data_IF_890591178017
#
_entry.id   IF_890591178017
#
_cell.length_a   1.000
_cell.length_b   1.000
_cell.length_c   1.000
_cell.angle_alpha   90.00
_cell.angle_beta   90.00
_cell.angle_gamma   90.00
#
_symmetry.space_group_name_H-M   'P 1'
#
loop_
_entity.id
_entity.type
_entity.pdbx_description
1 polymer ?
#
# COMPACT_ATOMS: atom_id res chain seq x y z
N UNK A 1 14.63 -3.23 -15.71
CA UNK A 1 13.40 -2.30 -15.96
C UNK A 1 11.40 -2.95 -15.32
N UNK A 2 11.11 -4.08 -15.84
CA UNK A 2 10.00 -4.92 -15.71
C UNK A 2 10.08 -5.52 -14.18
N UNK A 3 11.65 -5.97 -14.13
CA UNK A 3 11.97 -6.61 -12.74
C UNK A 3 11.56 -5.37 -11.27
N UNK A 4 11.76 -4.34 -11.66
CA UNK A 4 11.78 -3.30 -10.26
C UNK A 4 10.26 -2.86 -10.24
N UNK A 5 9.63 -2.45 -11.49
CA UNK A 5 8.07 -2.39 -11.50
C UNK A 5 7.37 -3.51 -10.79
N UNK A 6 7.57 -4.95 -11.04
CA UNK A 6 7.06 -5.99 -10.22
C UNK A 6 7.53 -6.14 -8.73
N UNK A 7 8.62 -6.14 -8.29
CA UNK A 7 8.99 -5.41 -7.07
C UNK A 7 8.02 -4.78 -6.37
N UNK A 8 8.27 -3.60 -6.97
CA UNK A 8 7.24 -2.18 -6.56
C UNK A 8 5.89 -2.56 -6.51
N UNK A 9 5.03 -3.74 -6.90
CA UNK A 9 3.84 -4.23 -6.87
C UNK A 9 3.98 -5.20 -6.12
N UNK A 10 4.86 -6.41 -5.75
CA UNK A 10 4.59 -6.87 -4.68
C UNK A 10 4.62 -6.36 -3.31
N UNK A 11 5.57 -5.08 -3.15
CA UNK A 11 6.35 -4.20 -1.99
C UNK A 11 4.68 -3.92 -1.62
N UNK A 12 3.95 -2.58 -2.65
CA UNK A 12 3.52 -1.79 -1.91
C UNK A 12 1.68 -2.58 -1.49
N UNK A 13 1.58 -3.97 -2.23
CA UNK A 13 0.53 -4.84 -1.46
C UNK A 13 0.79 -5.36 -0.23
N UNK A 14 1.88 -5.92 0.22
CA UNK A 14 2.05 -6.27 1.22
C UNK A 14 2.43 -4.95 2.62
N UNK A 15 2.72 -3.94 1.94
CA UNK A 15 2.65 -2.88 2.74
C UNK A 15 0.98 -2.25 3.37
N UNK A 16 0.44 -2.37 2.30
CA UNK A 16 -0.98 -1.82 2.46
C UNK A 16 -1.67 -2.93 3.07
N UNK A 17 -1.63 -4.44 2.66
CA UNK A 17 -2.03 -5.06 3.72
C UNK A 17 -1.87 -5.07 5.12
N UNK A 18 -0.45 -4.91 5.53
CA UNK A 18 0.04 -4.65 6.90
C UNK A 18 -0.70 -3.71 7.67
N UNK A 19 -1.20 -2.32 6.94
CA UNK A 19 -2.03 -1.25 7.39
C UNK A 19 -3.43 -1.58 7.36
N UNK A 20 -3.70 -2.58 6.72
CA UNK A 20 -5.19 -2.81 6.65
C UNK A 20 -5.32 -3.95 8.13
N UNK A 21 -5.09 -4.73 7.92
CA UNK A 21 -4.36 -5.50 9.10
C UNK A 21 -4.51 -5.10 10.65
N UNK A 22 -3.48 -3.91 10.53
CA UNK A 22 -3.70 -3.38 11.35
C UNK A 22 -5.10 -2.45 12.20
N UNK A 23 -5.63 -1.65 11.09
CA UNK A 23 -7.16 -1.95 11.36
C UNK A 23 -7.93 -2.80 12.22
N UNK A 24 -7.98 -4.20 11.83
CA UNK A 24 -8.35 -5.16 12.62
C UNK A 24 -7.80 -5.57 14.13
N UNK A 25 -6.02 -5.04 14.22
CA UNK A 25 -6.03 -5.54 15.30
C UNK A 25 -6.86 -4.36 16.55
N UNK A 26 -6.50 -5.19 18.08
CA UNK A 26 -7.27 -4.47 18.76
C UNK A 26 -6.13 -3.99 20.32
N UNK A 27 -4.80 -4.92 19.95
CA UNK A 27 -4.25 -4.34 20.44
C UNK A 27 -2.51 -3.85 20.00
N UNK A 28 -2.13 -2.93 21.07
CA UNK A 28 -0.79 -2.59 20.69
C UNK A 28 0.10 -3.98 19.83
N UNK A 29 0.31 -4.61 20.74
CA UNK A 29 1.13 -5.63 20.44
C UNK A 29 0.82 -6.56 19.26
N UNK A 30 -0.74 -6.68 19.09
CA UNK A 30 -1.60 -7.19 17.56
C UNK A 30 -0.87 -6.10 16.56
N UNK A 31 -1.28 -5.06 16.27
CA UNK A 31 -0.91 -4.50 15.73
C UNK A 31 0.53 -3.89 15.10
N UNK A 32 1.58 -4.41 16.16
CA UNK A 32 2.74 -4.62 16.13
C UNK A 32 3.37 -5.79 15.16
N UNK A 33 2.76 -7.08 15.36
CA UNK A 33 2.82 -8.46 14.80
C UNK A 33 2.21 -7.93 13.13
N UNK A 34 1.20 -7.60 13.29
CA UNK A 34 0.16 -7.35 12.04
C UNK A 34 1.44 -5.98 11.19
N UNK A 35 2.24 -5.35 11.50
CA UNK A 35 2.98 -4.81 10.61
C UNK A 35 4.20 -5.66 10.30
N UNK A 36 5.23 -5.95 11.60
CA UNK A 36 5.99 -6.46 11.39
C UNK A 36 6.26 -8.12 10.38
N UNK A 37 5.12 -8.79 10.49
CA UNK A 37 5.55 -9.47 9.09
C UNK A 37 5.42 -9.43 7.68
N UNK A 38 4.18 -8.90 7.53
CA UNK A 38 4.40 -8.41 5.86
C UNK A 38 5.77 -7.13 5.37
N UNK A 39 6.11 -6.33 6.14
CA UNK A 39 7.23 -5.45 6.46
C UNK A 39 8.42 -6.27 6.25
N UNK A 40 9.10 -7.33 7.27
CA UNK A 40 9.79 -8.09 7.05
C UNK A 40 9.82 -8.86 5.83
N UNK A 41 8.53 -9.80 5.60
CA UNK A 41 8.71 -10.40 3.93
C UNK A 41 8.77 -9.42 2.88
N UNK A 42 8.60 -8.76 2.59
CA UNK A 42 8.99 -7.53 1.69
C UNK A 42 10.49 -6.69 1.66
N UNK A 43 11.25 -6.95 2.73
CA UNK A 43 12.30 -6.27 2.49
C UNK A 43 13.08 -7.61 2.63
N UNK A 44 13.22 -8.63 2.75
CA UNK A 44 13.97 -10.38 2.90
C UNK A 44 13.58 -10.70 1.04
N UNK A 45 12.19 -10.12 0.78
CA UNK A 45 12.42 -10.67 -0.91
C UNK A 45 13.06 -9.91 -1.72
N UNK A 46 13.58 -8.46 -1.09
CA UNK A 46 14.19 -7.55 -1.93
C UNK A 46 12.94 -6.96 -2.76
N UNK A 47 11.88 -6.00 -2.22
CA UNK A 47 11.06 -5.88 -3.02
C UNK A 47 11.71 -4.23 -2.91
N UNK A 48 10.80 -3.53 -4.59
CA UNK A 48 11.08 -2.14 -4.31
C UNK A 48 10.24 -0.97 -3.95
N UNK A 49 10.21 -0.39 -2.45
CA UNK A 49 9.19 0.28 -1.69
C UNK A 49 10.18 2.02 -2.64
N UNK A 50 8.72 2.57 -3.25
CA UNK A 50 9.24 3.85 -3.45
C UNK A 50 10.29 4.66 -2.42
N UNK A 51 9.38 4.89 -1.42
CA UNK A 51 9.96 6.03 -0.62
C UNK A 51 10.63 5.82 0.50
N UNK A 52 11.27 4.40 0.81
CA UNK A 52 12.34 3.40 0.79
C UNK A 52 13.48 3.98 -0.07
N UNK A 53 13.09 4.05 -1.34
CA UNK A 53 14.21 4.37 -2.04
C UNK A 53 14.75 5.28 -2.29
N UNK A 54 14.08 6.36 -1.72
CA UNK A 54 14.03 7.64 -2.02
C UNK A 54 15.07 8.04 -0.65
N UNK A 55 15.35 7.22 0.04
CA UNK A 55 16.24 7.68 1.01
C UNK A 55 17.86 6.39 0.45
N UNK A 56 17.45 5.28 0.35
CA UNK A 56 18.56 4.49 0.20
C UNK A 56 19.30 4.95 -1.32
N UNK A 57 18.99 5.19 -2.13
CA UNK A 57 19.37 5.40 -3.72
C UNK A 57 20.47 6.69 -3.73
N UNK A 58 20.06 8.07 -2.91
CA UNK A 58 21.18 9.03 -2.83
C UNK A 58 21.90 8.63 -1.91
N UNK A 59 21.52 8.05 -0.66
CA UNK A 59 22.36 7.44 0.71
C UNK A 59 23.77 6.76 0.02
N UNK A 60 23.32 5.66 -1.17
CA UNK A 60 24.42 5.39 -1.33
C UNK A 60 25.40 5.90 -2.52
N UNK A 61 24.50 6.60 -3.10
CA UNK A 61 25.37 7.73 -3.41
C UNK A 61 26.71 8.53 -3.19
N UNK A 62 25.95 9.26 -2.21
CA UNK A 62 26.82 9.71 -1.37
C UNK A 62 27.64 8.87 -0.52
N UNK A 63 27.69 7.83 -0.36
CA UNK A 63 28.64 7.01 0.31
C UNK A 63 29.69 6.35 -0.86
N UNK A 64 29.40 6.73 -1.79
CA UNK A 64 30.02 6.10 -3.12
C UNK A 64 30.41 5.29 -3.77
N UNK A 65 28.86 4.38 -3.51
CA UNK A 65 28.23 3.37 -4.02
C UNK A 65 28.68 3.35 -5.85
N UNK A 66 29.55 2.61 -6.23
CA UNK A 66 29.73 2.78 -7.62
C UNK A 66 28.07 2.22 -8.16
N UNK A 67 28.26 2.81 -9.55
CA UNK A 67 27.40 2.52 -10.69
C UNK A 67 25.22 3.19 -10.25
N UNK A 68 25.45 3.50 -9.26
CA UNK A 68 24.84 4.31 -8.78
C UNK A 68 24.51 5.92 -9.12
N UNK A 69 23.87 6.27 -10.30
CA UNK A 69 23.45 7.41 -11.09
C UNK A 69 21.79 7.70 -10.87
N UNK A 70 21.79 9.33 -10.61
CA UNK A 70 20.56 10.24 -10.82
C UNK A 70 19.73 9.96 -11.59
N UNK A 71 20.38 9.52 -13.26
CA UNK A 71 19.47 8.96 -13.76
C UNK A 71 18.99 7.15 -13.77
N UNK A 72 19.40 6.32 -13.07
CA UNK A 72 19.05 4.81 -12.28
C UNK A 72 18.00 5.42 -11.47
N UNK A 73 18.67 6.27 -10.23
CA UNK A 73 17.96 6.45 -9.37
C UNK A 73 16.18 6.92 -10.06
N UNK A 74 16.28 8.38 -10.64
CA UNK A 74 15.04 8.48 -11.16
C UNK A 74 14.08 7.75 -12.25
N UNK A 75 14.70 6.40 -12.49
CA UNK A 75 13.96 5.69 -13.79
C UNK A 75 13.58 4.14 -12.15
N UNK A 76 14.28 4.42 -11.22
CA UNK A 76 14.28 3.59 -9.84
C UNK A 76 13.07 3.90 -9.35
N UNK A 77 12.79 4.95 -9.35
CA UNK A 77 11.72 5.89 -8.30
C UNK A 77 10.54 5.97 -9.22
N UNK A 78 10.35 6.40 -10.50
CA UNK A 78 9.43 6.03 -11.56
C UNK A 78 8.66 4.75 -11.83
N UNK A 79 9.08 3.88 -12.26
CA UNK A 79 9.36 2.65 -12.14
C UNK A 79 8.58 1.81 -11.04
N UNK A 80 9.39 1.53 -9.43
CA UNK A 80 9.04 1.35 -8.71
C UNK A 80 7.77 1.94 -7.89
N UNK A 81 7.40 3.36 -7.98
CA UNK A 81 6.13 4.32 -7.79
C UNK A 81 5.24 3.76 -8.19
N UNK A 82 5.18 3.56 -9.69
CA UNK A 82 3.70 2.96 -10.61
C UNK A 82 3.70 1.68 -9.67
N UNK A 83 4.71 0.74 -10.16
CA UNK A 83 4.53 -0.57 -9.17
C UNK A 83 3.97 -0.71 -7.79
N UNK A 84 4.34 0.32 -7.09
CA UNK A 84 3.87 0.55 -5.92
C UNK A 84 2.04 1.00 -5.75
N UNK A 85 1.69 1.83 -6.78
CA UNK A 85 0.44 2.51 -6.88
C UNK A 85 -0.38 1.49 -7.39
N UNK A 86 -0.02 0.81 -8.64
CA UNK A 86 -0.80 -0.51 -8.92
C UNK A 86 -0.69 -1.94 -8.13
N UNK A 87 0.13 -1.78 -7.15
CA UNK A 87 -0.50 -2.46 -6.09
C UNK A 87 -0.99 -2.56 -5.46
N UNK A 88 -1.04 -1.37 -4.56
CA UNK A 88 -2.10 -0.63 -3.45
C UNK A 88 -3.44 -1.01 -4.25
N UNK A 89 -3.73 -0.45 -5.21
CA UNK A 89 -4.69 0.10 -5.58
C UNK A 89 -5.67 -1.97 -6.25
N UNK A 90 -4.74 -2.28 -6.96
CA UNK A 90 -5.06 -3.52 -7.57
C UNK A 90 -5.55 -4.85 -6.73
N UNK A 91 -4.56 -4.73 -5.37
CA UNK A 91 -4.89 -5.80 -4.28
C UNK A 91 -5.46 -6.20 -3.26
N UNK A 92 -5.53 -4.66 -2.97
CA UNK A 92 -5.92 -3.42 -2.00
C UNK A 92 -7.38 -3.02 -1.75
N UNK A 93 -7.28 -1.87 -2.48
CA UNK A 93 -8.39 -0.65 -2.59
C UNK A 93 -9.70 -1.75 -3.57
N UNK A 94 -9.39 -2.32 -4.54
CA UNK A 94 -10.33 -3.48 -5.01
C UNK A 94 -10.86 -3.95 -4.48
N UNK A 95 -10.33 -4.85 -3.67
CA UNK A 95 -10.72 -5.70 -2.84
C UNK A 95 -11.62 -5.24 -1.68
N UNK A 96 -11.29 -4.02 -1.05
CA UNK A 96 -11.67 -3.15 0.49
C UNK A 96 -12.92 -2.55 -0.29
N UNK A 97 -13.18 -2.45 -1.41
CA UNK A 97 -14.08 -1.76 -2.29
C UNK A 97 -15.12 -3.16 -2.48
N UNK A 98 -14.82 -3.63 -3.27
CA UNK A 98 -15.82 -5.22 -3.33
C UNK A 98 -16.17 -5.54 -2.26
N UNK A 99 -15.33 -5.68 -1.16
CA UNK A 99 -15.62 -6.26 -0.02
C UNK A 99 -16.63 -5.63 1.29
N UNK A 100 -16.60 -4.60 0.98
CA UNK A 100 -17.20 -3.01 2.08
C UNK A 100 -18.09 -1.98 1.42
N UNK A 101 -18.07 -1.68 0.35
CA UNK A 101 -18.54 -0.56 -0.58
C UNK A 101 -19.71 -0.60 -1.42
N UNK A 102 -18.88 -1.76 -2.20
CA UNK A 102 -20.04 -2.08 -3.50
C UNK A 102 -21.50 -2.11 -3.27
N UNK A 103 -21.81 -2.36 -2.00
CA UNK A 103 -23.41 -2.66 -1.76
C UNK A 103 -23.90 -2.02 -0.35
N UNK A 104 -22.89 -0.37 0.09
CA UNK A 104 -23.08 0.23 0.09
C UNK A 104 -24.39 1.46 -0.28
N UNK A 105 -25.72 1.80 0.78
CA UNK A 105 -26.47 2.94 -0.14
C UNK A 105 -25.87 3.76 0.14
N UNK A 106 -25.82 4.77 -0.99
CA UNK A 106 -25.35 6.28 -1.56
C UNK A 106 -26.23 6.94 0.00
N UNK A 107 -25.55 7.85 0.31
CA UNK A 107 -25.64 8.89 1.49
C UNK A 107 -27.15 9.83 1.28
N UNK A 108 -27.57 9.77 0.20
CA UNK A 108 -29.31 10.05 -0.16
C UNK A 108 -30.03 8.77 -0.05
N UNK A 109 -29.99 7.81 -0.39
CA UNK A 109 -30.74 6.99 -0.19
C UNK A 109 -30.92 6.08 1.25
N UNK A 110 -29.48 6.34 2.37
CA UNK A 110 -30.05 6.41 3.63
C UNK A 110 -30.27 7.24 4.58
N UNK A 111 -30.43 8.23 3.99
CA UNK A 111 -31.15 9.40 4.30
C UNK A 111 -32.65 9.58 4.20
N UNK A 112 -32.78 8.86 3.52
CA UNK A 112 -34.95 8.46 2.93
C UNK A 112 -34.96 7.51 3.38
N UNK A 113 -33.90 6.30 3.68
CA UNK A 113 -34.40 5.41 4.67
C UNK A 113 -34.86 5.38 5.84
N UNK A 114 -33.91 6.52 6.13
CA UNK A 114 -34.10 7.10 7.49
C UNK A 114 -35.46 7.81 8.18
N UNK A 115 -35.71 8.85 7.34
CA UNK A 115 -37.04 9.59 7.34
C UNK A 115 -38.04 8.22 7.27
N UNK A 116 -38.00 7.24 6.07
CA UNK A 116 -39.65 6.42 6.07
C UNK A 116 -39.77 5.58 7.53
N UNK A 117 -38.52 5.12 7.76
CA UNK A 117 -38.53 4.40 9.26
C UNK A 117 -39.13 5.39 10.26
N UNK A 118 -38.71 6.98 10.39
CA UNK A 118 -39.72 7.46 11.94
C UNK A 118 -40.81 8.06 11.09
N UNK A 119 -41.16 8.02 10.00
CA UNK A 119 -42.58 8.27 9.42
C UNK A 119 -43.73 7.21 9.56
N UNK A 120 -43.11 5.97 10.16
CA UNK A 120 -43.85 4.92 10.03
C UNK A 120 -43.39 4.08 11.51
N UNK A 121 -43.66 4.72 12.56
CA UNK A 121 -44.06 4.13 14.05
C UNK A 121 -44.56 2.72 14.32
#
# INVERSE_FOLDING_TARGET
MWQIFLRGVGCNWLVCLAVWMTLAARTVSGKILAIFFPIMAFVAMGFDHVVANMFFLPAAMFAGVPDITWGNTLVNWLLAGIGNLVGAVIFVATSYWYLFLKDRPDEAEATDMAHATEANP
#
